data_IF_084436797120
#
_entry.id   IF_084436797120
#
_cell.length_a   1.000
_cell.length_b   1.000
_cell.length_c   1.000
_cell.angle_alpha   90.00
_cell.angle_beta   90.00
_cell.angle_gamma   90.00
#
_symmetry.space_group_name_H-M   'P 1'
#
loop_
_entity.id
_entity.type
_entity.pdbx_description
1 polymer ?
#
# COMPACT_ATOMS: atom_id res chain seq x y z
N UNK A 1 22.13 -10.75 13.34
CA UNK A 1 22.09 -11.90 13.88
C UNK A 1 22.42 -12.80 13.22
N UNK A 2 23.88 -13.94 14.09
CA UNK A 2 24.57 -14.99 13.22
C UNK A 2 23.42 -15.90 13.75
N UNK A 3 22.37 -16.15 12.79
CA UNK A 3 21.48 -17.66 12.52
C UNK A 3 21.19 -18.03 11.51
N UNK A 4 20.66 -19.29 11.73
CA UNK A 4 20.48 -20.23 10.32
C UNK A 4 19.20 -19.11 9.65
N UNK A 5 18.27 -18.56 9.94
CA UNK A 5 17.30 -17.83 9.66
C UNK A 5 17.30 -16.38 10.28
N UNK A 6 18.04 -15.53 10.36
CA UNK A 6 18.04 -13.97 10.69
C UNK A 6 16.65 -13.17 10.59
N UNK A 7 15.88 -13.50 9.54
CA UNK A 7 14.90 -12.76 9.30
C UNK A 7 13.44 -13.34 10.54
N UNK A 8 13.73 -14.39 10.75
CA UNK A 8 12.58 -15.41 11.72
C UNK A 8 13.46 -14.97 12.85
N UNK A 9 14.52 -14.91 13.19
CA UNK A 9 14.60 -14.62 14.53
C UNK A 9 15.08 -12.87 15.05
N UNK A 10 14.88 -11.76 14.02
CA UNK A 10 14.80 -10.68 14.24
C UNK A 10 13.29 -10.47 14.52
N UNK A 11 12.14 -10.92 14.30
CA UNK A 11 11.03 -10.48 14.08
C UNK A 11 10.74 -11.09 15.87
N UNK A 12 11.08 -12.85 15.76
CA UNK A 12 10.97 -13.26 16.91
C UNK A 12 11.78 -12.18 18.44
N UNK A 13 12.78 -11.53 18.17
CA UNK A 13 13.41 -10.51 19.08
C UNK A 13 12.39 -9.44 19.49
N UNK A 14 12.02 -8.95 18.14
CA UNK A 14 11.10 -7.49 18.00
C UNK A 14 9.51 -8.01 19.40
N UNK A 15 9.26 -9.41 18.67
CA UNK A 15 7.49 -9.55 19.43
C UNK A 15 7.68 -9.21 20.95
N UNK A 16 9.02 -10.00 21.46
CA UNK A 16 9.16 -9.74 22.99
C UNK A 16 9.01 -8.85 23.31
N UNK A 17 9.13 -7.46 22.69
CA UNK A 17 8.93 -6.33 23.25
C UNK A 17 7.81 -5.52 23.02
N UNK A 18 6.65 -6.41 22.05
CA UNK A 18 5.61 -6.00 22.29
C UNK A 18 4.68 -6.06 23.96
N UNK A 19 3.85 -5.25 23.73
CA UNK A 19 2.80 -5.55 24.63
C UNK A 19 1.78 -6.08 24.19
N UNK A 20 0.83 -6.40 24.92
CA UNK A 20 -0.41 -7.54 24.46
C UNK A 20 -0.80 -7.24 23.27
N UNK A 21 -1.26 -5.97 23.47
CA UNK A 21 -2.07 -5.37 22.44
C UNK A 21 -1.18 -5.05 21.19
N UNK A 22 0.35 -4.58 21.16
CA UNK A 22 0.70 -3.85 20.81
C UNK A 22 1.71 -4.72 19.04
N UNK A 23 1.30 -3.82 18.32
CA UNK A 23 1.77 -3.88 16.76
C UNK A 23 3.08 -3.63 16.33
N UNK A 24 3.43 -4.03 15.15
CA UNK A 24 4.56 -4.06 14.38
C UNK A 24 4.03 -3.11 13.06
N UNK A 25 4.40 -2.06 12.77
CA UNK A 25 4.02 -1.38 11.42
C UNK A 25 5.73 -1.92 10.66
N UNK A 26 5.41 -2.27 9.77
CA UNK A 26 6.50 -2.65 8.83
C UNK A 26 6.11 -2.27 7.00
N UNK A 27 7.13 -1.77 6.67
CA UNK A 27 7.62 -1.33 5.38
C UNK A 27 8.53 -1.97 4.50
N UNK A 28 7.94 -2.88 3.57
CA UNK A 28 9.26 -3.43 2.51
C UNK A 28 8.64 -3.80 1.21
N UNK A 29 10.01 -3.36 0.45
CA UNK A 29 9.32 -4.05 -1.06
C UNK A 29 9.07 -5.58 -1.39
N UNK A 30 7.81 -5.35 -2.33
CA UNK A 30 7.65 -6.87 -3.02
C UNK A 30 8.44 -7.29 -3.91
N UNK A 31 9.40 -8.30 -3.81
CA UNK A 31 10.49 -9.19 -3.96
C UNK A 31 9.85 -9.05 -5.84
N UNK A 32 8.60 -9.73 -5.91
CA UNK A 32 8.08 -9.75 -7.05
C UNK A 32 7.43 -8.65 -7.68
N UNK A 33 7.15 -7.05 -7.37
CA UNK A 33 6.72 -5.87 -7.51
C UNK A 33 7.23 -6.26 -8.83
N UNK A 34 5.78 -5.51 -9.31
CA UNK A 34 5.91 -5.37 -11.22
C UNK A 34 6.36 -4.30 -11.60
N UNK A 35 7.09 -3.38 -11.02
CA UNK A 35 8.59 -2.89 -11.08
C UNK A 35 9.55 -3.31 -11.61
N UNK A 36 10.06 -4.25 -11.31
CA UNK A 36 11.11 -4.76 -11.08
C UNK A 36 11.35 -5.88 -12.57
N UNK A 37 9.94 -6.44 -12.76
CA UNK A 37 9.68 -6.90 -14.32
C UNK A 37 9.79 -5.68 -15.35
N UNK A 38 9.15 -4.50 -14.91
CA UNK A 38 9.14 -3.45 -15.90
C UNK A 38 10.61 -2.81 -15.77
N UNK A 39 11.86 -2.89 -15.68
CA UNK A 39 12.78 -2.56 -15.75
C UNK A 39 13.38 -1.66 -14.47
N UNK A 40 12.87 -1.84 -13.38
CA UNK A 40 14.07 -1.14 -12.38
C UNK A 40 15.02 -1.78 -11.40
N UNK A 41 15.86 -1.57 -11.37
CA UNK A 41 16.36 -2.30 -10.95
C UNK A 41 16.56 -2.72 -9.26
N UNK A 42 16.87 -3.77 -8.66
CA UNK A 42 16.89 -3.97 -7.11
C UNK A 42 16.94 -3.01 -6.17
N UNK A 43 16.52 -2.69 -5.43
CA UNK A 43 16.44 -1.22 -4.11
C UNK A 43 17.85 -1.22 -3.59
N UNK A 44 18.22 -2.72 -3.51
CA UNK A 44 19.71 -2.79 -2.39
C UNK A 44 20.84 -2.63 -3.42
N UNK A 45 20.65 -3.49 -4.50
CA UNK A 45 22.01 -3.77 -5.12
C UNK A 45 21.96 -3.19 -6.55
N UNK A 46 20.84 -2.46 -6.99
CA UNK A 46 21.14 -1.60 -8.31
C UNK A 46 21.09 -2.31 -9.41
N UNK A 47 21.27 -3.87 -9.59
CA UNK A 47 21.03 -4.75 -10.78
C UNK A 47 19.71 -5.15 -10.87
N UNK A 48 19.41 -5.33 -12.56
CA UNK A 48 18.55 -5.78 -12.83
C UNK A 48 17.75 -7.08 -12.34
N UNK A 49 16.72 -7.43 -12.28
CA UNK A 49 16.35 -9.07 -11.85
C UNK A 49 16.56 -9.79 -10.72
N UNK A 50 17.50 -8.93 -10.25
CA UNK A 50 18.26 -9.70 -9.25
C UNK A 50 17.45 -10.66 -8.37
N UNK A 51 16.42 -10.04 -7.74
CA UNK A 51 15.08 -10.06 -6.63
C UNK A 51 14.59 -11.11 -7.48
N UNK A 52 14.32 -10.85 -8.37
CA UNK A 52 13.17 -12.11 -9.39
C UNK A 52 13.85 -13.26 -8.98
N UNK A 53 14.74 -13.01 -9.96
CA UNK A 53 15.86 -14.41 -9.85
C UNK A 53 16.26 -15.22 -9.03
N UNK A 54 16.02 -14.43 -7.44
CA UNK A 54 16.22 -15.00 -5.80
C UNK A 54 17.92 -14.90 -5.37
N UNK A 55 17.61 -13.90 -5.49
CA UNK A 55 19.39 -13.01 -5.45
C UNK A 55 20.17 -14.28 -5.64
N UNK A 56 21.09 -14.78 -7.05
CA UNK A 56 22.01 -15.56 -7.39
C UNK A 56 23.35 -14.74 -7.26
N UNK A 57 23.59 -13.45 -7.21
CA UNK A 57 25.21 -12.87 -7.64
C UNK A 57 25.35 -11.93 -6.03
N UNK A 58 24.47 -11.83 -5.26
CA UNK A 58 24.76 -11.24 -4.15
C UNK A 58 23.94 -12.03 -2.86
N UNK A 59 24.56 -11.40 -1.47
CA UNK A 59 24.17 -12.07 -0.11
C UNK A 59 23.74 -11.23 0.54
N UNK A 60 22.95 -11.41 1.52
CA UNK A 60 22.73 -10.78 2.85
C UNK A 60 21.46 -9.86 2.76
N UNK A 61 21.27 -8.21 2.45
CA UNK A 61 20.09 -8.20 2.53
C UNK A 61 19.19 -8.47 1.15
N UNK A 62 17.49 -8.53 1.49
CA UNK A 62 16.67 -9.24 0.65
C UNK A 62 15.30 -8.80 1.25
N UNK A 63 14.80 -8.76 0.10
CA UNK A 63 13.50 -8.19 -0.15
C UNK A 63 12.50 -9.72 -0.03
N UNK A 64 11.43 -10.04 0.25
CA UNK A 64 10.19 -11.12 0.05
C UNK A 64 9.05 -10.76 -0.39
N UNK A 65 8.68 -12.15 -0.99
CA UNK A 65 7.02 -12.27 -1.54
C UNK A 65 6.30 -12.69 -0.72
N UNK A 66 4.93 -12.25 -0.66
CA UNK A 66 3.99 -11.80 0.08
C UNK A 66 3.88 -13.23 1.19
N UNK A 67 4.19 -14.50 0.29
CA UNK A 67 4.55 -15.79 0.60
C UNK A 67 5.36 -16.74 1.33
N UNK A 68 6.45 -15.95 1.07
CA UNK A 68 7.55 -15.78 1.60
C UNK A 68 7.67 -14.98 2.99
N UNK A 69 7.31 -13.99 2.55
CA UNK A 69 6.94 -13.50 4.70
C UNK A 69 5.75 -13.89 5.44
N UNK A 70 5.28 -14.44 4.78
CA UNK A 70 4.08 -14.83 5.57
C UNK A 70 4.72 -16.31 6.13
N UNK A 71 5.38 -17.14 5.96
CA UNK A 71 6.34 -18.45 6.49
C UNK A 71 7.02 -17.60 7.71
N UNK A 72 7.83 -16.61 6.88
CA UNK A 72 8.61 -15.91 8.37
C UNK A 72 7.58 -15.49 9.80
N UNK A 73 6.35 -14.99 9.00
CA UNK A 73 5.76 -14.60 10.14
C UNK A 73 5.34 -15.83 11.23
N UNK A 74 5.10 -16.61 10.22
CA UNK A 74 4.87 -18.00 11.34
C UNK A 74 5.47 -18.65 11.65
N UNK A 75 6.65 -18.78 11.18
CA UNK A 75 7.54 -19.24 11.89
C UNK A 75 8.70 -18.54 13.03
N UNK A 76 8.07 -16.84 13.40
CA UNK A 76 8.32 -16.09 14.33
C UNK A 76 7.82 -16.57 15.47
N UNK A 77 6.68 -17.45 15.21
CA UNK A 77 6.07 -17.56 16.74
C UNK A 77 4.44 -17.06 16.18
N UNK A 78 3.88 -17.70 15.20
CA UNK A 78 2.56 -17.28 14.86
C UNK A 78 1.99 -16.34 14.63
N UNK A 79 2.95 -15.16 14.02
CA UNK A 79 2.34 -13.73 14.08
C UNK A 79 1.49 -13.45 12.87
N UNK A 80 0.61 -12.47 12.88
CA UNK A 80 -0.56 -12.29 12.10
C UNK A 80 -0.49 -11.02 11.72
N UNK A 81 -0.70 -11.20 10.38
CA UNK A 81 -0.73 -9.47 9.89
C UNK A 81 -1.81 -9.05 8.40
N UNK A 82 -1.84 -7.69 9.30
CA UNK A 82 -3.00 -7.51 8.06
C UNK A 82 -1.94 -6.61 6.95
N UNK A 83 -2.34 -6.51 5.94
CA UNK A 83 -1.55 -6.59 4.69
C UNK A 83 -1.88 -5.59 3.49
N UNK A 84 -1.58 -4.21 3.49
CA UNK A 84 -1.89 -2.73 2.49
C UNK A 84 -0.57 -3.26 1.58
N UNK A 85 -1.19 -2.12 0.56
CA UNK A 85 -0.38 -2.25 -0.31
C UNK A 85 -0.27 -0.88 -0.66
N UNK A 86 0.42 -0.04 -0.44
CA UNK A 86 1.08 1.51 -1.05
C UNK A 86 1.14 1.57 -2.87
N UNK A 87 0.68 2.37 -3.42
CA UNK A 87 1.15 2.50 -4.75
C UNK A 87 1.61 4.21 -4.99
N UNK A 88 2.31 4.63 -5.62
CA UNK A 88 3.53 3.14 -6.27
C UNK A 88 4.19 2.60 -5.71
N UNK A 89 5.18 3.08 -4.33
CA UNK A 89 5.52 2.38 -3.50
C UNK A 89 5.07 3.10 -2.18
N UNK A 90 6.01 2.19 -1.34
CA UNK A 90 5.72 3.14 0.05
C UNK A 90 6.74 4.09 0.59
N UNK A 91 7.89 4.24 0.05
CA UNK A 91 8.11 5.25 0.21
C UNK A 91 7.51 6.67 -0.45
N UNK A 92 6.60 6.40 -1.22
CA UNK A 92 5.86 7.86 -1.56
C UNK A 92 4.86 7.62 -2.36
N UNK A 93 4.05 7.00 -1.35
CA UNK A 93 2.67 6.30 -1.59
C UNK A 93 1.35 7.83 -1.86
N UNK A 94 1.22 7.33 -2.71
CA UNK A 94 -0.27 8.39 -3.37
C UNK A 94 -1.79 7.54 -2.79
N UNK A 95 -1.45 6.51 -2.39
CA UNK A 95 -2.53 5.41 -2.45
C UNK A 95 -1.76 4.44 -1.59
N UNK A 96 -2.91 3.77 -0.27
CA UNK A 96 -2.68 2.54 0.07
C UNK A 96 -4.03 1.43 0.13
N UNK A 97 -3.79 0.76 -0.51
CA UNK A 97 -4.71 -0.75 -0.52
C UNK A 97 -5.11 -1.44 0.63
N UNK A 98 -5.93 -2.38 0.55
CA UNK A 98 -5.95 -3.63 1.44
C UNK A 98 -6.34 -4.81 0.71
N UNK A 99 -6.16 -5.59 1.17
CA UNK A 99 -6.79 -7.24 1.14
C UNK A 99 -8.39 -6.90 1.05
N UNK A 100 -9.31 -6.17 1.92
CA UNK A 100 -10.59 -5.88 1.74
C UNK A 100 -11.25 -4.48 0.79
N UNK A 101 -10.32 -4.00 0.30
CA UNK A 101 -9.86 -3.11 -1.09
C UNK A 101 -8.58 -2.86 -2.29
N UNK A 102 -9.07 -3.44 -2.76
CA UNK A 102 -8.32 -3.64 -4.16
C UNK A 102 -8.04 -2.79 -5.25
N UNK A 103 -7.55 -2.28 -6.06
CA UNK A 103 -7.54 -0.52 -6.85
C UNK A 103 -8.58 -1.32 -7.91
N UNK A 104 -9.66 -0.73 -8.25
CA UNK A 104 -10.82 -0.94 -9.72
C UNK A 104 -9.94 -1.04 -10.79
N UNK A 105 -10.48 -1.31 -11.85
CA UNK A 105 -9.93 -1.26 -12.91
C UNK A 105 -9.66 -0.11 -13.78
N UNK A 106 -8.64 0.37 -14.00
CA UNK A 106 -8.13 2.15 -14.41
C UNK A 106 -7.61 2.48 -13.47
N UNK A 107 -7.87 2.04 -12.21
CA UNK A 107 -7.70 3.55 -11.32
C UNK A 107 -6.17 3.77 -11.35
N UNK A 108 -5.27 2.89 -11.67
CA UNK A 108 -3.91 2.50 -11.68
C UNK A 108 -3.23 3.28 -12.57
N UNK A 109 -4.02 3.91 -13.70
CA UNK A 109 -3.55 4.66 -14.85
C UNK A 109 -2.83 6.01 -14.56
N UNK A 110 -2.42 6.15 -13.70
CA UNK A 110 -2.11 7.44 -12.92
C UNK A 110 -0.48 7.46 -12.75
N UNK A 111 0.14 6.72 -13.30
CA UNK A 111 1.31 6.35 -12.00
C UNK A 111 2.97 6.76 -13.19
N UNK A 112 3.82 7.82 -12.25
CA UNK A 112 4.55 8.27 -12.88
C UNK A 112 5.71 7.04 -12.78
N UNK A 113 6.41 7.18 -14.07
CA UNK A 113 7.98 6.14 -14.32
C UNK A 113 8.87 6.79 -13.78
N UNK A 114 9.64 6.13 -12.98
CA UNK A 114 11.07 6.59 -12.50
C UNK A 114 10.55 7.51 -10.85
N UNK A 115 9.45 7.41 -10.36
CA UNK A 115 9.16 7.78 -8.95
C UNK A 115 10.39 7.86 -7.86
N UNK A 116 11.12 6.67 -7.90
CA UNK A 116 12.12 6.61 -7.14
C UNK A 116 13.78 6.67 -7.30
N UNK A 117 13.88 6.38 -8.42
CA UNK A 117 15.18 6.29 -9.50
C UNK A 117 14.33 6.08 -10.74
N UNK A 118 16.07 6.50 -11.42
CA UNK A 118 16.24 5.75 -13.39
C UNK A 118 15.61 4.19 -13.50
N UNK A 119 15.29 3.93 -14.35
CA UNK A 119 15.06 2.80 -14.98
C UNK A 119 14.50 2.67 -16.02
N UNK A 120 14.90 1.58 -17.30
CA UNK A 120 14.54 1.23 -18.39
C UNK A 120 13.33 0.66 -18.31
N UNK A 121 12.48 1.60 -19.24
CA UNK A 121 10.54 1.22 -19.30
C UNK A 121 10.86 0.03 -20.31
N UNK A 122 10.72 -0.86 -20.32
CA UNK A 122 9.99 -2.26 -20.52
C UNK A 122 9.13 -2.48 -21.42
N UNK A 123 8.09 -1.80 -20.31
CA UNK A 123 6.45 -2.14 -20.84
C UNK A 123 5.78 -1.17 -20.04
N UNK A 124 4.41 -1.00 -20.15
CA UNK A 124 3.85 0.20 -20.15
C UNK A 124 3.01 -0.55 -18.57
N UNK A 125 2.94 -0.14 -17.26
CA UNK A 125 3.03 -0.85 -15.99
C UNK A 125 1.19 -0.86 -15.70
N UNK A 126 0.72 0.29 -16.21
CA UNK A 126 -0.73 0.48 -15.84
C UNK A 126 -1.61 -0.52 -16.98
N UNK A 127 -2.32 -0.97 -17.74
CA UNK A 127 -2.51 -2.41 -18.50
C UNK A 127 -2.02 -3.19 -17.97
N UNK A 128 -0.49 -3.63 -17.60
CA UNK A 128 -0.45 -4.80 -16.81
C UNK A 128 -1.14 -5.18 -15.77
N UNK A 129 -1.12 -3.75 -14.41
CA UNK A 129 -1.70 -3.96 -13.28
C UNK A 129 -3.18 -3.91 -13.93
N UNK A 130 -4.24 -3.55 -14.61
CA UNK A 130 -5.56 -4.34 -15.49
C UNK A 130 -5.62 -5.25 -15.48
N UNK A 131 -4.60 -5.96 -16.20
CA UNK A 131 -4.44 -7.94 -16.24
C UNK A 131 -4.60 -8.30 -15.22
N UNK A 132 -3.23 -7.87 -14.04
CA UNK A 132 -2.96 -8.50 -13.07
C UNK A 132 -4.37 -8.56 -11.55
N UNK A 133 -5.33 -7.38 -12.03
CA UNK A 133 -6.67 -7.39 -11.00
C UNK A 133 -7.58 -8.10 -11.79
N UNK A 134 -7.71 -8.35 -13.08
CA UNK A 134 -8.53 -9.23 -13.84
C UNK A 134 -8.54 -10.75 -13.55
N UNK A 135 -7.66 -10.66 -13.17
CA UNK A 135 -6.95 -12.02 -12.63
C UNK A 135 -6.64 -12.59 -11.59
N UNK A 136 -6.98 -11.71 -10.33
CA UNK A 136 -6.90 -11.75 -8.82
C UNK A 136 -5.29 -11.63 -8.34
N UNK A 137 -4.68 -10.84 -9.32
CA UNK A 137 -2.89 -11.10 -8.80
C UNK A 137 -1.93 -9.89 -8.32
N UNK A 138 -2.76 -8.99 -8.28
CA UNK A 138 -2.76 -7.61 -7.67
C UNK A 138 -1.62 -7.88 -6.39
N UNK A 139 -2.17 -8.38 -5.58
CA UNK A 139 -1.50 -8.79 -4.03
C UNK A 139 -0.23 -9.27 -4.50
N UNK A 140 -0.25 -10.04 -5.24
CA UNK A 140 1.25 -10.73 -5.06
C UNK A 140 2.54 -9.47 -5.86
N UNK A 141 2.11 -8.87 -6.93
CA UNK A 141 2.72 -7.78 -8.00
C UNK A 141 2.84 -6.58 -7.22
N UNK A 142 2.43 -6.12 -6.39
CA UNK A 142 2.16 -4.95 -5.73
C UNK A 142 3.47 -4.64 -5.57
N UNK A 143 3.82 -3.67 -5.89
CA UNK A 143 5.46 -3.20 -5.79
C UNK A 143 5.88 -3.32 -4.02
N UNK A 144 5.12 -2.78 -3.42
CA UNK A 144 5.93 -2.95 -2.09
C UNK A 144 4.41 -3.58 -1.22
N UNK A 145 4.78 -4.02 0.25
CA UNK A 145 3.75 -3.91 1.18
C UNK A 145 3.90 -3.07 2.27
N UNK A 146 2.83 -2.93 3.20
CA UNK A 146 2.94 -2.27 4.38
C UNK A 146 1.84 -3.30 5.54
N UNK A 147 2.64 -3.61 6.15
CA UNK A 147 1.91 -4.62 7.64
C UNK A 147 1.84 -4.01 8.82
N UNK A 148 0.56 -4.19 9.12
CA UNK A 148 0.21 -4.48 10.71
C UNK A 148 0.62 -5.65 11.11
N UNK A 149 1.68 -5.76 11.88
CA UNK A 149 2.05 -7.67 12.73
C UNK A 149 1.40 -7.53 14.10
N UNK A 150 0.72 -8.54 14.71
CA UNK A 150 0.90 -8.70 16.05
C UNK A 150 0.38 -10.37 16.63
N UNK A 151 0.62 -10.20 17.51
CA UNK A 151 0.55 -11.72 18.28
C UNK A 151 -1.27 -12.29 18.08
N UNK A 152 -2.23 -11.22 17.83
CA UNK A 152 -3.78 -11.79 17.25
C UNK A 152 -3.63 -11.04 15.92
N UNK A 153 -4.56 -11.25 15.10
CA UNK A 153 -4.75 -10.39 13.95
C UNK A 153 -4.82 -9.16 14.24
N UNK A 154 -4.12 -8.43 13.76
CA UNK A 154 -4.46 -6.92 13.83
C UNK A 154 -6.06 -6.56 13.48
N UNK A 155 -6.43 -5.72 13.78
CA UNK A 155 -8.20 -5.66 13.33
C UNK A 155 -7.68 -3.81 13.35
N UNK A 156 -8.24 -3.48 11.66
CA UNK A 156 -8.76 -2.13 11.62
C UNK A 156 -9.24 -1.82 10.72
N UNK A 157 -9.89 -0.79 10.89
CA UNK A 157 -11.43 -0.57 10.01
C UNK A 157 -10.96 0.35 8.77
N UNK A 158 -9.42 0.93 8.73
CA UNK A 158 -9.48 1.63 7.84
C UNK A 158 -8.49 0.72 6.56
N UNK A 159 -9.07 1.01 5.25
CA UNK A 159 -9.30 -0.37 4.57
C UNK A 159 -8.67 0.29 3.32
N UNK A 160 -8.46 1.73 3.14
CA UNK A 160 -8.19 2.55 1.79
C UNK A 160 -7.42 3.61 2.46
N UNK A 161 -6.32 4.39 2.27
CA UNK A 161 -6.10 5.42 2.11
C UNK A 161 -5.22 6.37 0.75
N UNK A 162 -5.77 7.50 0.70
CA UNK A 162 -5.57 8.22 -0.54
C UNK A 162 -4.75 9.80 0.12
N UNK A 163 -3.42 10.23 -0.51
CA UNK A 163 -2.92 11.24 -0.02
C UNK A 163 -3.13 12.27 -1.38
N UNK A 164 -3.61 13.87 -1.43
CA UNK A 164 -3.40 14.27 -2.51
C UNK A 164 -2.05 15.27 -2.60
N UNK A 165 -0.92 14.10 -3.09
CA UNK A 165 0.28 14.98 -3.47
C UNK A 165 0.30 15.47 -4.34
N UNK A 166 -0.89 15.48 -5.44
CA UNK A 166 -0.95 16.48 -6.44
C UNK A 166 -1.40 18.07 -6.14
N UNK A 167 -1.85 18.27 -5.31
CA UNK A 167 -2.01 19.52 -4.62
C UNK A 167 -0.84 20.68 -4.05
N UNK A 168 -1.01 22.21 -3.91
CA UNK A 168 -0.32 22.82 -2.84
C UNK A 168 -0.48 22.47 -1.62
N UNK A 169 0.93 22.20 -1.06
CA UNK A 169 1.28 21.86 0.36
C UNK A 169 0.06 22.39 1.27
N UNK A 170 -0.66 23.26 0.78
CA UNK A 170 -1.65 23.96 1.86
C UNK A 170 -3.10 23.58 1.84
N UNK A 171 -3.23 22.85 0.75
CA UNK A 171 -4.29 22.30 0.27
C UNK A 171 -4.33 20.67 0.31
N UNK A 172 -3.14 20.06 0.92
CA UNK A 172 -2.90 18.85 0.93
C UNK A 172 -4.20 17.92 2.57
N UNK A 173 -4.98 17.00 1.67
CA UNK A 173 -5.84 15.98 2.22
C UNK A 173 -5.49 14.72 2.36
N UNK A 174 -6.07 13.78 3.04
CA UNK A 174 -5.63 12.71 3.38
C UNK A 174 -7.23 12.15 3.23
N UNK A 175 -7.58 11.18 2.75
CA UNK A 175 -8.91 10.62 1.87
C UNK A 175 -8.78 8.92 3.13
N UNK A 176 -9.72 8.48 3.91
CA UNK A 176 -9.50 7.22 4.65
C UNK A 176 -10.66 6.67 3.73
N UNK A 177 -10.88 5.49 3.66
CA UNK A 177 -12.31 4.86 3.60
C UNK A 177 -11.83 3.45 5.12
N UNK A 178 -12.96 3.64 5.50
CA UNK A 178 -12.80 2.56 6.59
C UNK A 178 -14.06 1.51 6.56
N UNK A 179 -14.16 0.64 7.08
CA UNK A 179 -14.98 -0.25 6.92
C UNK A 179 -15.39 -1.11 8.36
N UNK A 180 -16.76 -1.12 8.88
CA UNK A 180 -17.01 -1.76 10.25
C UNK A 180 -16.90 -3.26 9.89
N UNK A 181 -17.29 -3.82 10.89
CA UNK A 181 -17.25 -5.51 10.75
C UNK A 181 -18.89 -5.90 9.97
N UNK A 182 -19.78 -5.15 10.08
CA UNK A 182 -21.14 -5.30 9.29
C UNK A 182 -21.18 -4.62 8.33
N UNK A 183 -20.03 -4.36 7.24
CA UNK A 183 -19.46 -3.89 5.87
C UNK A 183 -20.05 -2.61 5.59
N UNK A 184 -20.19 -1.84 6.56
CA UNK A 184 -20.59 0.04 5.87
C UNK A 184 -19.42 0.60 6.12
N UNK A 185 -19.43 1.19 4.73
CA UNK A 185 -18.39 1.69 4.85
C UNK A 185 -18.28 3.36 4.67
N UNK A 186 -17.17 4.06 5.38
CA UNK A 186 -17.54 5.47 5.71
C UNK A 186 -16.44 6.34 4.79
N UNK A 187 -16.44 7.13 4.44
CA UNK A 187 -15.36 8.17 3.70
C UNK A 187 -14.92 9.39 4.71
N UNK A 188 -14.30 9.62 5.09
CA UNK A 188 -13.23 10.79 5.81
C UNK A 188 -12.72 11.33 5.41
N UNK A 189 -12.53 12.66 5.31
CA UNK A 189 -11.72 13.24 4.61
C UNK A 189 -10.53 14.45 5.84
N UNK A 190 -9.29 14.32 5.92
CA UNK A 190 -8.73 14.51 6.67
C UNK A 190 -7.61 15.91 6.43
N UNK A 191 -7.90 17.08 6.78
CA UNK A 191 -7.10 18.03 6.04
C UNK A 191 -5.95 18.85 7.15
N UNK A 192 -4.99 18.48 6.18
CA UNK A 192 -3.39 19.24 7.04
C UNK A 192 -3.75 20.43 7.44
N UNK A 193 -3.80 21.48 7.03
CA UNK A 193 -3.71 22.63 7.82
C UNK A 193 -5.30 23.11 7.13
N UNK A 194 -5.52 24.63 7.84
CA UNK A 194 -6.40 25.50 8.05
C UNK A 194 -7.14 25.70 6.45
N UNK A 195 -6.12 26.18 5.40
CA UNK A 195 -6.56 26.02 4.22
C UNK A 195 -7.51 25.08 3.91
N UNK A 196 -6.78 23.86 3.88
CA UNK A 196 -7.67 22.96 3.60
C UNK A 196 -8.69 22.53 3.84
N UNK A 197 -8.94 22.72 5.18
CA UNK A 197 -10.18 22.69 6.27
C UNK A 197 -11.08 23.87 4.97
N UNK A 198 -10.76 24.90 5.42
CA UNK A 198 -11.50 26.06 4.58
C UNK A 198 -12.12 25.87 3.31
N UNK A 199 -11.36 24.90 2.43
CA UNK A 199 -11.45 24.29 1.03
C UNK A 199 -12.68 23.11 1.23
N UNK A 200 -12.42 22.40 1.98
CA UNK A 200 -13.12 21.22 2.66
C UNK A 200 -14.58 21.85 2.31
N UNK A 201 -14.75 22.61 3.56
CA UNK A 201 -16.06 23.23 3.80
C UNK A 201 -16.90 23.74 3.40
N UNK A 202 -15.74 24.34 2.13
CA UNK A 202 -16.75 24.69 0.72
C UNK A 202 -17.33 24.23 -0.39
N UNK A 203 -16.65 22.73 -0.63
CA UNK A 203 -16.67 21.56 -1.47
C UNK A 203 -18.13 21.15 -0.65
N UNK A 204 -18.36 21.24 0.49
CA UNK A 204 -19.45 20.31 1.45
C UNK A 204 -20.42 21.29 1.14
N UNK A 205 -20.67 22.23 1.02
CA UNK A 205 -21.84 23.59 1.11
C UNK A 205 -22.15 23.52 -0.83
N UNK A 206 -21.44 23.61 -1.67
CA UNK A 206 -21.17 23.50 -2.94
C UNK A 206 -22.11 22.06 -3.48
N UNK A 207 -21.89 20.82 -2.62
CA UNK A 207 -22.25 19.59 -3.19
C UNK A 207 -23.84 19.73 -2.16
N UNK A 208 -24.22 19.74 -1.18
CA UNK A 208 -25.59 20.34 -0.47
C UNK A 208 -26.24 21.33 -1.56
N UNK A 209 -25.93 22.55 -2.12
CA UNK A 209 -26.81 22.92 -3.20
C UNK A 209 -26.92 22.45 -4.21
N UNK A 210 -25.84 21.43 -5.10
CA UNK A 210 -26.46 20.92 -6.33
C UNK A 210 -27.05 19.75 -5.64
N UNK A 211 -27.28 18.98 -4.44
CA UNK A 211 -28.19 17.84 -4.12
C UNK A 211 -29.88 18.35 -4.08
N UNK A 212 -29.64 19.91 -3.69
CA UNK A 212 -31.40 20.60 -3.62
C UNK A 212 -31.20 21.05 -5.28
N UNK A 213 -30.48 21.14 -6.10
CA UNK A 213 -31.20 21.51 -7.22
C UNK A 213 -31.50 20.91 -8.23
N UNK A 214 -30.45 19.40 -7.66
CA UNK A 214 -31.19 17.84 -8.57
C UNK A 214 -31.75 16.59 -7.96
N UNK A 215 -32.46 17.28 -7.12
CA UNK A 215 -33.16 16.48 -5.27
C UNK A 215 -34.43 15.98 -6.17
N UNK A 216 -35.14 16.32 -7.57
CA UNK A 216 -36.29 16.30 -8.45
C UNK A 216 -35.91 15.06 -9.60
N UNK A 217 -34.61 14.61 -10.21
CA UNK A 217 -33.74 14.30 -10.80
C UNK A 217 -33.30 12.89 -10.85
N UNK A 218 -33.05 11.84 -12.00
CA UNK A 218 -32.66 10.76 -11.95
C UNK A 218 -30.67 10.66 -11.45
N UNK A 219 -29.85 11.87 -11.78
CA UNK A 219 -28.77 12.38 -11.05
C UNK A 219 -28.51 12.50 -9.76
N UNK A 220 -27.80 11.82 -9.18
CA UNK A 220 -26.91 11.97 -8.04
C UNK A 220 -25.97 12.54 -8.04
N UNK A 221 -25.00 13.48 -7.05
CA UNK A 221 -24.16 14.29 -7.41
C UNK A 221 -23.51 13.63 -6.05
#
# INVERSE_FOLDING_TARGET
IRSEDPYVDFLKIISRHLKPDGKIVLAIENRLGLKYWAGCTEDHFGTLFEGIEGYPRTNGVKTFTKKEFGEILRNAGDLKASWYYPFPDYKFPMTVYSDKYLPAKGELNRMEYNFDRFRLQLFQESPVYDTLLDNGLYTQFANSFLLLIGREQPETDTVYAKFSNERDRQFDICTEISETASGEKTVRKYPETKEACEHISRMEKLFQELDKLYEDTEISV
#
